data_IF_992587877925
#
_entry.id   IF_992587877925
#
_cell.length_a   1.000
_cell.length_b   1.000
_cell.length_c   1.000
_cell.angle_alpha   90.00
_cell.angle_beta   90.00
_cell.angle_gamma   90.00
#
_symmetry.space_group_name_H-M   'P 1'
#
loop_
_entity.id
_entity.type
_entity.pdbx_description
1 polymer ?
#
# COMPACT_ATOMS: atom_id res chain seq x y z
N UNK A 1 33.08 58.15 -27.28
CA UNK A 1 31.87 57.45 -27.15
C UNK A 1 31.74 55.84 -26.75
N UNK A 2 31.81 55.82 -25.23
CA UNK A 2 32.12 54.57 -24.70
C UNK A 2 30.39 53.59 -24.83
N UNK A 3 30.91 52.43 -25.01
CA UNK A 3 29.61 51.75 -25.27
C UNK A 3 29.77 50.59 -23.90
N UNK A 4 28.98 50.36 -23.03
CA UNK A 4 29.03 49.48 -21.75
C UNK A 4 28.42 48.16 -22.38
N UNK A 5 29.60 47.00 -22.25
CA UNK A 5 29.09 45.85 -22.55
C UNK A 5 27.84 45.25 -21.51
N UNK A 6 26.79 44.99 -21.96
CA UNK A 6 25.94 44.33 -20.79
C UNK A 6 26.78 42.97 -20.52
N UNK A 7 27.10 42.71 -19.13
CA UNK A 7 27.35 41.43 -18.50
C UNK A 7 25.84 40.69 -18.42
N UNK A 8 25.52 39.72 -19.21
CA UNK A 8 24.41 39.00 -18.88
C UNK A 8 24.55 38.11 -17.69
N UNK A 9 24.16 38.52 -16.42
CA UNK A 9 24.44 36.87 -15.16
C UNK A 9 23.43 36.12 -15.68
N UNK A 10 24.31 35.26 -15.97
CA UNK A 10 23.24 34.10 -16.01
C UNK A 10 22.75 33.38 -14.76
N UNK A 11 21.66 33.11 -14.78
CA UNK A 11 20.69 32.36 -14.11
C UNK A 11 21.77 31.73 -13.24
N UNK A 12 22.05 31.35 -12.33
CA UNK A 12 22.37 29.89 -11.61
C UNK A 12 21.38 29.10 -11.32
N UNK A 13 21.18 28.23 -12.15
CA UNK A 13 20.05 26.68 -11.85
C UNK A 13 20.37 26.68 -10.42
N UNK A 14 19.78 26.37 -9.47
CA UNK A 14 19.93 26.09 -7.90
C UNK A 14 19.82 24.44 -8.26
N UNK A 15 20.71 23.99 -7.29
CA UNK A 15 21.70 22.78 -7.32
C UNK A 15 20.18 21.71 -6.80
N UNK A 16 19.46 21.19 -8.07
CA UNK A 16 18.63 20.11 -7.79
C UNK A 16 19.00 19.38 -6.65
N UNK A 17 18.07 19.61 -5.50
CA UNK A 17 18.11 18.19 -4.59
C UNK A 17 18.67 16.88 -4.91
N UNK A 18 19.38 16.49 -4.98
CA UNK A 18 19.70 14.95 -5.12
C UNK A 18 18.52 14.38 -4.77
N UNK A 19 18.12 13.70 -5.74
CA UNK A 19 17.24 12.15 -5.19
C UNK A 19 17.71 11.64 -4.63
N UNK A 20 17.54 11.37 -2.93
CA UNK A 20 18.04 10.47 -2.72
C UNK A 20 17.94 8.70 -2.67
N UNK A 21 19.13 8.38 -3.64
CA UNK A 21 18.36 6.81 -3.53
C UNK A 21 18.27 6.53 -2.13
N UNK A 22 16.86 6.46 -2.49
CA UNK A 22 16.43 5.45 -0.76
C UNK A 22 17.21 4.51 -1.74
N UNK A 23 17.98 3.69 -0.24
CA UNK A 23 18.31 2.93 -0.18
C UNK A 23 17.30 1.60 -0.34
N UNK A 24 16.97 0.80 -1.41
CA UNK A 24 16.23 0.02 -0.82
C UNK A 24 16.42 -0.57 -0.71
N UNK A 25 16.90 -0.83 1.23
CA UNK A 25 16.73 -1.58 2.20
C UNK A 25 15.75 -2.63 1.71
N UNK A 26 15.73 -4.02 1.15
CA UNK A 26 15.25 -5.08 0.77
C UNK A 26 13.90 -5.03 1.38
N UNK A 27 12.72 -5.14 1.65
CA UNK A 27 11.56 -5.14 2.57
C UNK A 27 11.98 -6.82 3.30
N UNK A 28 12.01 -6.89 4.21
CA UNK A 28 11.51 -8.12 4.85
C UNK A 28 12.27 -9.35 4.31
N UNK A 29 13.50 -9.52 4.39
CA UNK A 29 14.35 -10.79 4.50
C UNK A 29 15.28 -11.23 5.99
N UNK A 30 14.26 -12.23 6.52
CA UNK A 30 15.30 -12.42 7.96
C UNK A 30 16.72 -13.14 7.22
N UNK A 31 17.71 -12.67 7.82
CA UNK A 31 18.79 -13.64 7.39
C UNK A 31 19.00 -14.77 7.33
N UNK A 32 19.66 -16.23 6.35
CA UNK A 32 19.37 -17.55 6.55
C UNK A 32 19.74 -18.09 8.23
N UNK A 33 20.47 -17.25 8.63
CA UNK A 33 20.79 -17.82 10.54
C UNK A 33 19.51 -17.37 11.30
N UNK A 34 18.97 -16.22 11.13
CA UNK A 34 17.32 -15.82 11.44
C UNK A 34 16.66 -16.67 10.82
N UNK A 35 16.43 -17.41 9.90
CA UNK A 35 15.18 -18.45 9.70
C UNK A 35 15.77 -19.55 10.06
N UNK A 36 17.04 -19.58 10.55
CA UNK A 36 17.42 -21.41 10.94
C UNK A 36 16.53 -21.21 12.35
N UNK A 37 16.72 -20.13 13.09
CA UNK A 37 16.69 -20.20 14.35
C UNK A 37 14.35 -20.01 14.27
N UNK A 38 14.40 -18.92 13.99
CA UNK A 38 13.17 -19.26 13.76
C UNK A 38 12.29 -20.55 13.28
N UNK A 39 12.73 -21.21 12.60
CA UNK A 39 12.53 -22.76 11.75
C UNK A 39 12.43 -23.21 13.41
N UNK A 40 13.56 -23.27 14.08
CA UNK A 40 13.33 -24.23 15.31
C UNK A 40 12.17 -23.92 16.23
N UNK A 41 11.92 -23.00 16.27
CA UNK A 41 10.46 -22.35 17.10
C UNK A 41 9.34 -22.61 16.40
N UNK A 42 9.37 -23.03 15.13
CA UNK A 42 7.86 -23.88 14.01
C UNK A 42 7.24 -24.62 15.33
N UNK A 43 7.70 -25.68 15.50
CA UNK A 43 6.25 -26.94 16.53
C UNK A 43 5.81 -25.86 17.77
N UNK A 44 6.63 -25.34 18.59
CA UNK A 44 6.29 -24.19 19.52
C UNK A 44 5.06 -23.22 19.54
N UNK A 45 5.24 -22.92 18.17
CA UNK A 45 4.52 -22.20 17.53
C UNK A 45 2.85 -22.59 17.20
N UNK A 46 3.42 -24.19 16.22
CA UNK A 46 2.04 -24.76 15.85
C UNK A 46 1.44 -25.09 17.06
N UNK A 47 1.82 -25.76 18.18
CA UNK A 47 0.97 -26.02 19.57
C UNK A 47 0.21 -24.89 20.32
N UNK A 48 0.88 -23.71 20.18
CA UNK A 48 0.47 -22.43 20.86
C UNK A 48 -1.00 -22.11 19.66
N UNK A 49 -0.80 -22.67 18.58
CA UNK A 49 -1.91 -21.92 17.66
C UNK A 49 -2.81 -23.06 18.07
N UNK A 50 -2.81 -24.44 17.80
CA UNK A 50 -3.84 -25.38 17.99
C UNK A 50 -4.85 -25.51 19.64
N UNK A 51 -3.76 -24.65 20.60
CA UNK A 51 -4.74 -24.81 21.96
C UNK A 51 -5.53 -23.97 22.07
N UNK A 52 -6.89 -24.11 22.57
CA UNK A 52 -7.59 -23.29 23.13
C UNK A 52 -7.49 -22.17 23.84
N UNK A 53 -8.25 -20.89 24.21
CA UNK A 53 -8.27 -20.15 25.31
C UNK A 53 -6.88 -19.38 24.68
N UNK A 54 -6.27 -18.29 25.81
CA UNK A 54 -5.65 -17.31 25.36
C UNK A 54 -4.26 -17.74 24.72
N UNK A 55 -4.55 -18.20 23.34
CA UNK A 55 -3.13 -18.94 22.91
C UNK A 55 -1.61 -18.49 22.67
N UNK A 56 -1.55 -16.85 23.11
CA UNK A 56 -0.16 -16.42 22.84
C UNK A 56 0.38 -15.81 24.20
N UNK A 57 -0.21 -15.82 25.36
CA UNK A 57 0.24 -15.80 26.72
C UNK A 57 1.19 -16.41 26.93
N UNK A 58 2.44 -15.88 26.44
CA UNK A 58 3.87 -16.46 26.95
C UNK A 58 4.81 -17.10 25.87
N UNK A 59 3.93 -16.78 24.79
CA UNK A 59 5.05 -17.14 23.49
C UNK A 59 5.92 -16.32 23.02
N UNK A 60 5.27 -15.01 22.70
CA UNK A 60 5.74 -13.73 21.89
C UNK A 60 6.80 -13.25 22.56
N UNK A 61 6.87 -13.20 24.03
CA UNK A 61 7.36 -12.34 24.85
C UNK A 61 9.08 -13.10 24.98
N UNK A 62 8.94 -14.28 25.24
CA UNK A 62 10.32 -15.08 25.04
C UNK A 62 10.63 -15.19 23.83
N UNK A 63 10.31 -15.28 22.53
CA UNK A 63 10.38 -15.68 21.46
C UNK A 63 11.23 -14.12 21.15
N UNK A 64 10.89 -13.03 21.02
CA UNK A 64 11.36 -12.06 21.12
C UNK A 64 12.26 -11.37 21.48
N UNK A 65 12.79 -12.01 22.99
CA UNK A 65 13.77 -12.06 23.81
C UNK A 65 14.93 -12.94 23.30
N UNK A 66 14.40 -14.03 23.03
CA UNK A 66 15.57 -14.74 22.53
C UNK A 66 16.10 -14.50 21.28
N UNK A 67 15.39 -14.18 20.18
CA UNK A 67 15.43 -13.23 18.98
C UNK A 67 16.50 -11.98 18.94
N UNK A 68 16.28 -11.25 19.87
CA UNK A 68 16.65 -10.19 20.24
C UNK A 68 18.29 -10.22 20.74
N UNK A 69 18.48 -11.04 21.46
CA UNK A 69 20.10 -11.76 22.04
C UNK A 69 20.90 -12.47 21.47
N UNK A 70 20.19 -12.79 20.25
CA UNK A 70 20.70 -13.61 18.96
C UNK A 70 21.38 -12.79 18.28
N UNK A 71 20.46 -12.04 17.40
CA UNK A 71 20.10 -10.82 16.73
C UNK A 71 20.25 -8.97 17.07
N UNK A 72 20.94 -8.46 18.24
CA UNK A 72 20.78 -7.17 18.42
C UNK A 72 20.65 -6.41 17.27
N UNK A 73 20.16 -5.16 17.72
CA UNK A 73 20.02 -4.42 16.12
C UNK A 73 21.19 -3.75 16.78
N UNK A 74 21.79 -2.90 15.33
CA UNK A 74 22.91 -2.38 14.95
C UNK A 74 22.68 -0.80 15.92
N UNK A 75 23.98 -0.53 16.22
CA UNK A 75 23.95 1.18 16.70
C UNK A 75 23.41 1.81 15.17
N UNK A 76 23.05 3.26 16.22
CA UNK A 76 22.97 4.55 15.37
C UNK A 76 24.15 4.67 14.26
N UNK A 77 24.05 4.99 13.10
CA UNK A 77 25.28 5.42 12.51
C UNK A 77 25.47 7.05 12.48
N UNK A 78 26.04 7.64 12.23
CA UNK A 78 26.75 8.62 12.31
C UNK A 78 25.72 9.79 11.08
N UNK A 79 25.42 9.24 9.85
CA UNK A 79 24.25 9.63 9.69
C UNK A 79 23.01 10.21 10.27
N UNK A 80 22.47 9.29 10.74
CA UNK A 80 21.38 9.33 11.98
C UNK A 80 21.31 10.03 12.93
N UNK A 81 22.73 9.97 13.64
CA UNK A 81 22.97 10.61 14.66
C UNK A 81 22.63 12.40 14.26
N UNK A 82 23.49 12.42 13.52
CA UNK A 82 23.32 13.97 12.44
C UNK A 82 22.00 14.68 12.34
N UNK A 83 21.12 13.34 12.37
CA UNK A 83 19.26 13.67 11.38
C UNK A 83 18.48 13.88 12.81
N UNK A 84 19.43 14.02 14.34
CA UNK A 84 18.71 14.20 15.27
C UNK A 84 17.98 12.61 15.77
N UNK A 85 18.18 11.80 15.33
CA UNK A 85 17.12 10.49 15.48
C UNK A 85 17.97 9.88 17.04
N UNK A 86 17.04 10.09 17.93
CA UNK A 86 17.21 9.52 18.97
C UNK A 86 17.15 7.53 19.08
N UNK A 87 18.21 7.44 19.77
CA UNK A 87 18.77 6.11 19.78
C UNK A 87 17.37 5.30 20.84
N UNK A 88 16.34 6.24 21.96
CA UNK A 88 15.47 5.58 22.33
C UNK A 88 14.59 4.98 20.98
N UNK A 89 13.82 6.09 20.52
CA UNK A 89 12.93 6.29 19.26
C UNK A 89 12.88 5.31 18.41
N UNK A 90 14.27 5.62 17.67
CA UNK A 90 14.61 4.38 16.79
C UNK A 90 14.66 2.98 17.26
N UNK A 91 15.51 2.70 18.46
CA UNK A 91 14.90 1.38 19.05
C UNK A 91 13.50 1.15 19.11
N UNK A 92 12.50 1.70 19.85
CA UNK A 92 11.55 1.47 19.94
C UNK A 92 10.87 0.72 18.11
N UNK A 93 10.82 1.78 17.04
CA UNK A 93 10.14 1.75 16.11
C UNK A 93 11.15 0.40 15.17
N UNK A 94 12.28 0.06 15.51
CA UNK A 94 13.40 -0.73 14.82
C UNK A 94 12.27 -2.34 15.79
N UNK A 95 12.40 -2.20 17.07
CA UNK A 95 11.55 -3.13 17.87
C UNK A 95 9.83 -3.68 17.25
N UNK A 96 9.40 -2.56 17.31
CA UNK A 96 8.18 -2.82 16.83
C UNK A 96 8.20 -3.41 15.29
N UNK A 97 8.97 -2.89 14.38
CA UNK A 97 9.07 -3.74 12.80
C UNK A 97 9.31 -4.90 13.18
N UNK A 98 10.39 -5.43 14.20
CA UNK A 98 11.23 -6.52 14.55
C UNK A 98 9.70 -7.84 14.19
N UNK A 99 9.48 -7.04 15.63
CA UNK A 99 8.21 -7.95 16.28
C UNK A 99 7.15 -8.23 15.18
N UNK A 100 7.19 -7.41 14.26
CA UNK A 100 5.81 -7.25 13.16
C UNK A 100 6.50 -8.35 12.07
N UNK A 101 6.77 -8.58 11.77
CA UNK A 101 7.89 -9.34 10.39
C UNK A 101 8.18 -10.77 11.12
N UNK A 102 8.46 -10.94 12.76
CA UNK A 102 8.51 -11.97 13.30
C UNK A 102 7.34 -13.01 13.31
N UNK A 103 5.97 -12.15 13.83
CA UNK A 103 4.76 -12.32 13.50
C UNK A 103 4.34 -13.27 12.28
N UNK A 104 4.73 -12.02 11.33
CA UNK A 104 4.27 -12.59 10.04
C UNK A 104 5.21 -14.08 9.24
N UNK A 105 6.13 -13.98 10.04
CA UNK A 105 7.33 -15.34 9.40
C UNK A 105 6.43 -16.46 10.08
N UNK A 106 6.26 -16.34 11.13
CA UNK A 106 5.57 -17.95 11.83
C UNK A 106 3.86 -17.78 11.28
N UNK A 107 3.01 -16.92 11.17
CA UNK A 107 1.89 -16.85 10.19
C UNK A 107 1.71 -17.29 9.20
N UNK A 108 2.97 -16.69 8.16
CA UNK A 108 2.85 -17.21 6.76
C UNK A 108 3.73 -18.69 6.41
N UNK A 109 4.56 -19.24 7.24
CA UNK A 109 5.07 -20.68 7.44
C UNK A 109 4.16 -21.95 7.68
N UNK A 110 3.02 -21.65 7.90
CA UNK A 110 1.71 -22.58 8.83
C UNK A 110 0.63 -22.55 7.81
N UNK A 111 0.79 -22.17 6.71
CA UNK A 111 -0.09 -22.12 5.67
C UNK A 111 -0.18 -23.11 4.55
N UNK A 112 -1.34 -24.04 4.46
CA UNK A 112 -1.04 -25.61 3.81
C UNK A 112 -0.50 -25.40 2.32
N UNK A 113 -0.33 -24.36 1.75
CA UNK A 113 0.01 -24.14 0.77
C UNK A 113 1.26 -23.33 0.55
N UNK A 114 2.10 -23.73 1.96
CA UNK A 114 3.40 -23.53 1.86
C UNK A 114 4.47 -24.65 1.90
N UNK A 115 4.04 -25.85 1.05
CA UNK A 115 4.58 -26.99 0.72
C UNK A 115 5.83 -26.54 -0.34
N UNK A 116 7.07 -26.46 0.10
CA UNK A 116 8.13 -26.38 -0.78
C UNK A 116 8.80 -25.01 -1.48
N UNK A 117 8.82 -24.00 -1.56
CA UNK A 117 9.56 -22.77 -1.72
C UNK A 117 8.69 -21.71 -0.51
N UNK A 118 10.06 -21.09 -0.56
CA UNK A 118 9.85 -19.79 0.42
C UNK A 118 8.67 -18.85 -0.01
N UNK A 119 7.82 -18.61 0.67
CA UNK A 119 6.17 -17.93 0.51
C UNK A 119 7.00 -17.02 0.53
N UNK A 120 7.20 -16.04 -0.91
CA UNK A 120 7.03 -14.21 -0.95
C UNK A 120 5.79 -13.78 -0.45
N UNK A 121 6.26 -12.46 0.32
CA UNK A 121 5.40 -11.78 1.62
C UNK A 121 4.01 -11.35 -0.19
N UNK A 122 2.86 -11.95 0.83
CA UNK A 122 1.90 -11.40 0.56
C UNK A 122 1.11 -11.52 1.67
N UNK A 123 0.93 -10.35 2.52
CA UNK A 123 0.31 -9.88 3.54
C UNK A 123 -0.84 -9.78 2.95
N UNK A 124 -1.99 -10.81 3.60
CA UNK A 124 -3.70 -10.45 3.36
C UNK A 124 -3.96 -11.13 4.64
N UNK A 125 -3.28 -11.29 5.56
CA UNK A 125 -3.91 -11.58 6.95
C UNK A 125 -4.38 -10.84 7.90
N UNK A 126 -4.53 -9.60 7.60
CA UNK A 126 -5.73 -8.91 8.86
C UNK A 126 -6.64 -9.02 8.08
N UNK A 127 -7.56 -10.20 8.61
CA UNK A 127 -9.15 -9.95 8.23
C UNK A 127 -9.60 -8.32 8.77
N UNK A 128 -9.22 -7.76 7.47
CA UNK A 128 -9.94 -6.39 7.20
C UNK A 128 -11.39 -6.45 7.69
N UNK A 129 -12.05 -5.73 9.27
CA UNK A 129 -13.81 -5.55 8.80
C UNK A 129 -13.56 -5.46 7.75
N UNK A 130 -14.96 -5.97 6.88
CA UNK A 130 -14.77 -5.33 5.51
C UNK A 130 -15.35 -4.07 5.30
N UNK A 131 -14.39 -3.36 4.60
CA UNK A 131 -14.58 -2.12 4.64
C UNK A 131 -15.70 -1.30 4.07
N UNK A 132 -17.29 -1.19 4.59
CA UNK A 132 -17.84 -1.05 3.36
C UNK A 132 -17.74 -0.02 2.50
N UNK A 133 -17.87 -0.36 1.15
CA UNK A 133 -17.32 0.63 0.26
C UNK A 133 -17.77 2.21 0.48
N UNK A 134 -17.24 3.45 -0.10
CA UNK A 134 -17.82 4.30 -0.21
C UNK A 134 -19.37 4.74 -1.23
N UNK A 135 -20.40 5.28 -0.65
CA UNK A 135 -21.35 4.51 -1.56
C UNK A 135 -21.80 4.82 -3.33
N UNK A 136 -20.51 6.01 -3.74
CA UNK A 136 -20.40 5.56 -5.15
C UNK A 136 -19.69 4.47 -5.62
N UNK A 137 -19.00 4.20 -4.88
CA UNK A 137 -18.05 3.16 -5.05
C UNK A 137 -19.02 1.70 -5.19
N UNK A 138 -19.92 1.59 -4.04
CA UNK A 138 -20.83 0.63 -3.63
C UNK A 138 -21.79 0.32 -4.94
N UNK A 139 -22.52 1.54 -5.04
CA UNK A 139 -23.21 2.09 -6.52
C UNK A 139 -22.73 1.13 -7.82
N UNK A 140 -21.39 1.59 -7.80
CA UNK A 140 -20.77 1.14 -9.26
C UNK A 140 -20.65 -0.40 -9.74
N UNK A 141 -20.41 -0.47 -8.26
CA UNK A 141 -19.99 -2.36 -8.24
C UNK A 141 -21.15 -3.13 -8.10
N UNK A 142 -22.73 -3.06 -7.73
CA UNK A 142 -23.99 -3.90 -7.41
C UNK A 142 -24.51 -3.36 -8.84
N UNK A 143 -24.10 -2.16 -9.85
CA UNK A 143 -24.65 -1.95 -10.69
C UNK A 143 -23.86 -1.67 -12.24
N UNK A 144 -22.92 -2.30 -11.95
CA UNK A 144 -21.30 -2.82 -12.90
C UNK A 144 -22.48 -2.55 -14.48
N UNK A 145 -23.10 -3.52 -14.23
CA UNK A 145 -23.66 -3.84 -16.26
C UNK A 145 -24.26 -2.89 -16.66
N UNK A 146 -25.11 -2.37 -15.65
CA UNK A 146 -26.55 -1.36 -16.17
C UNK A 146 -25.36 -0.36 -16.64
N UNK A 147 -24.61 0.32 -15.47
CA UNK A 147 -24.02 1.23 -15.58
C UNK A 147 -23.35 2.12 -16.87
N UNK A 148 -21.69 0.55 -17.26
CA UNK A 148 -21.22 0.30 -17.96
C UNK A 148 -21.37 1.28 -19.19
N UNK A 149 -22.35 0.32 -19.86
CA UNK A 149 -23.17 1.00 -21.42
C UNK A 149 -23.61 2.73 -21.40
N UNK A 150 -24.29 2.70 -20.48
CA UNK A 150 -24.69 4.32 -20.24
C UNK A 150 -23.69 5.13 -19.88
N UNK A 151 -22.31 4.42 -19.31
CA UNK A 151 -21.17 5.75 -18.80
C UNK A 151 -20.64 5.77 -20.14
N UNK A 152 -20.90 4.93 -20.69
CA UNK A 152 -19.83 4.24 -22.45
C UNK A 152 -20.21 5.74 -23.35
N UNK A 153 -21.67 5.69 -23.47
CA UNK A 153 -22.36 6.07 -24.20
C UNK A 153 -22.18 7.71 -24.09
N UNK A 154 -22.33 8.12 -22.60
CA UNK A 154 -22.52 9.66 -22.29
C UNK A 154 -21.18 10.61 -22.33
N UNK A 155 -19.62 9.57 -22.36
CA UNK A 155 -18.78 9.90 -22.85
C UNK A 155 -18.77 9.87 -24.19
N UNK A 156 -18.88 9.05 -24.98
CA UNK A 156 -18.90 8.98 -26.46
C UNK A 156 -19.39 10.60 -26.62
N UNK A 157 -20.97 10.93 -26.54
CA UNK A 157 -21.56 11.85 -26.97
C UNK A 157 -20.84 13.25 -26.12
N UNK A 158 -19.94 13.08 -25.41
CA UNK A 158 -19.66 14.58 -24.74
C UNK A 158 -18.46 14.87 -25.57
N UNK A 159 -17.46 13.77 -25.76
CA UNK A 159 -16.13 13.39 -26.09
C UNK A 159 -16.35 13.99 -27.93
N UNK A 160 -17.42 13.72 -28.51
CA UNK A 160 -17.80 14.10 -29.91
C UNK A 160 -18.84 15.44 -29.95
N UNK A 161 -19.60 15.96 -29.13
CA UNK A 161 -19.85 17.33 -28.74
C UNK A 161 -18.55 18.05 -28.79
N UNK A 162 -17.70 17.99 -27.80
CA UNK A 162 -16.61 19.05 -27.86
C UNK A 162 -15.74 18.84 -28.86
N UNK A 163 -15.38 17.65 -29.74
CA UNK A 163 -14.89 17.91 -31.16
C UNK A 163 -15.78 18.59 -32.44
N UNK A 164 -14.88 19.50 -32.77
CA UNK A 164 -15.16 21.20 -33.48
C UNK A 164 -15.13 20.74 -35.11
N UNK A 165 -13.99 20.13 -35.09
CA UNK A 165 -13.80 19.68 -37.11
C UNK A 165 -13.51 18.67 -36.87
N UNK A 166 -13.84 17.94 -38.55
CA UNK A 166 -13.50 17.17 -39.07
C UNK A 166 -12.67 16.09 -38.72
N UNK A 167 -11.46 16.67 -38.66
CA UNK A 167 -10.31 16.14 -38.01
C UNK A 167 -10.42 15.25 -37.07
N UNK A 168 -10.91 16.20 -35.99
CA UNK A 168 -11.28 15.59 -34.75
C UNK A 168 -12.15 15.02 -34.31
N UNK A 169 -13.17 14.72 -34.82
CA UNK A 169 -14.52 13.60 -35.42
C UNK A 169 -13.91 11.85 -35.91
N UNK A 170 -12.74 12.27 -36.59
CA UNK A 170 -12.02 11.11 -36.79
C UNK A 170 -10.71 10.63 -36.05
N UNK A 171 -10.73 11.20 -34.95
CA UNK A 171 -9.69 10.48 -34.56
C UNK A 171 -10.58 9.55 -33.23
N UNK A 172 -10.40 8.53 -32.47
CA UNK A 172 -10.81 7.46 -31.77
C UNK A 172 -11.04 7.96 -30.32
N UNK A 173 -12.04 7.44 -30.12
CA UNK A 173 -12.85 8.22 -28.51
C UNK A 173 -11.88 7.46 -27.73
N UNK A 174 -11.52 8.18 -26.94
CA UNK A 174 -11.08 8.26 -25.45
C UNK A 174 -10.82 7.63 -24.75
N UNK A 175 -10.30 6.45 -23.59
CA UNK A 175 -11.12 6.00 -22.64
C UNK A 175 -11.72 6.98 -21.91
N UNK A 176 -12.63 6.11 -21.07
CA UNK A 176 -13.75 6.93 -20.35
C UNK A 176 -12.90 7.54 -18.94
N UNK A 177 -12.61 8.65 -18.64
CA UNK A 177 -12.18 9.47 -17.62
C UNK A 177 -12.45 9.02 -16.37
N UNK A 178 -11.74 8.75 -15.10
CA UNK A 178 -12.06 8.38 -13.93
C UNK A 178 -13.02 9.54 -13.34
N UNK A 179 -12.80 10.72 -13.25
CA UNK A 179 -13.38 11.88 -13.26
C UNK A 179 -14.93 11.92 -13.86
N UNK A 180 -15.12 11.91 -14.78
CA UNK A 180 -16.15 11.83 -15.28
C UNK A 180 -17.51 10.01 -15.35
N UNK A 181 -16.74 9.27 -15.08
CA UNK A 181 -16.93 8.35 -14.38
C UNK A 181 -17.72 8.39 -12.84
N UNK A 182 -16.84 8.78 -11.89
CA UNK A 182 -17.93 9.35 -11.34
C UNK A 182 -18.43 10.77 -10.65
N UNK A 183 -18.83 11.28 -11.67
CA UNK A 183 -19.50 12.24 -11.51
C UNK A 183 -20.63 11.96 -12.22
N UNK A 184 -21.15 10.67 -13.33
CA UNK A 184 -22.11 9.79 -13.45
C UNK A 184 -22.46 9.12 -12.43
N UNK A 185 -21.69 8.62 -11.94
CA UNK A 185 -22.31 7.38 -11.09
C UNK A 185 -23.09 8.66 -9.40
N UNK A 186 -22.23 9.99 -9.50
CA UNK A 186 -22.80 10.29 -8.31
C UNK A 186 -24.27 11.04 -8.79
N UNK A 187 -24.46 11.90 -10.06
CA UNK A 187 -25.54 11.90 -9.96
C UNK A 187 -26.74 11.09 -10.56
N UNK A 188 -26.13 9.86 -11.59
CA UNK A 188 -27.13 8.66 -11.38
C UNK A 188 -28.01 8.50 -9.71
N UNK A 189 -26.30 8.52 -9.14
CA UNK A 189 -27.42 8.06 -7.25
C UNK A 189 -28.25 8.65 -7.03
N UNK A 190 -27.86 10.25 -6.83
CA UNK A 190 -28.92 11.07 -6.45
C UNK A 190 -30.07 10.85 -7.09
N UNK A 191 -30.51 10.41 -7.92
CA UNK A 191 -31.87 10.14 -8.90
C UNK A 191 -32.45 9.06 -8.35
N UNK A 192 -31.82 8.20 -7.50
CA UNK A 192 -32.25 6.96 -7.69
C UNK A 192 -33.34 6.99 -6.87
N UNK A 193 -34.45 5.76 -6.74
CA UNK A 193 -35.24 5.20 -5.39
C UNK A 193 -34.56 5.45 -4.15
N UNK A 194 -35.00 5.78 -3.09
CA UNK A 194 -34.69 5.10 -2.08
C UNK A 194 -34.26 4.04 -1.18
N UNK A 195 -34.86 2.92 -1.93
CA UNK A 195 -34.49 1.36 -1.41
C UNK A 195 -33.12 1.26 -2.51
N UNK A 196 -32.98 1.92 -3.20
CA UNK A 196 -31.79 1.83 -4.10
C UNK A 196 -30.32 2.45 -3.28
N UNK A 197 -31.02 3.61 -2.94
CA UNK A 197 -29.80 3.75 -1.48
C UNK A 197 -30.03 3.01 -0.27
N UNK A 198 -30.46 2.96 -0.15
CA UNK A 198 -30.34 2.05 1.29
C UNK A 198 -29.77 0.27 0.89
N UNK A 199 -29.48 -0.16 -0.38
CA UNK A 199 -28.87 -1.24 -0.78
C UNK A 199 -27.29 -0.71 -1.04
N UNK A 200 -27.21 0.28 -1.52
CA UNK A 200 -26.30 0.70 -1.66
C UNK A 200 -25.01 0.93 -0.67
N UNK A 201 -26.05 1.55 1.01
CA UNK A 201 -25.11 1.51 1.77
C UNK A 201 -25.17 0.59 2.33
N UNK A 202 -25.68 -1.15 2.66
CA UNK A 202 -25.51 -1.97 3.01
C UNK A 202 -24.73 -3.11 2.81
N UNK A 203 -23.59 -2.13 1.65
CA UNK A 203 -22.52 -2.64 0.47
C UNK A 203 -21.62 -2.46 0.68
#
# INVERSE_FOLDING_TARGET
>A
MARTNKTTIGKLKAPRKRRIQKVVVQRGTFSPEQKAELKKLLPAYRLCKRTPGKKWEGFWEPTWQLLFGLFPLKPLTEEQITEGVDQGDRKGECMALYQQRTREYFNNSTRDSASGKACVILSLSVQKKAKLLPATQAYMSLFKDMLRPLITQEWTDFVMSNRTTEKEKANPIPPVSIAFRNQFAKRSLSEMSPEVHQEVEEY
#
